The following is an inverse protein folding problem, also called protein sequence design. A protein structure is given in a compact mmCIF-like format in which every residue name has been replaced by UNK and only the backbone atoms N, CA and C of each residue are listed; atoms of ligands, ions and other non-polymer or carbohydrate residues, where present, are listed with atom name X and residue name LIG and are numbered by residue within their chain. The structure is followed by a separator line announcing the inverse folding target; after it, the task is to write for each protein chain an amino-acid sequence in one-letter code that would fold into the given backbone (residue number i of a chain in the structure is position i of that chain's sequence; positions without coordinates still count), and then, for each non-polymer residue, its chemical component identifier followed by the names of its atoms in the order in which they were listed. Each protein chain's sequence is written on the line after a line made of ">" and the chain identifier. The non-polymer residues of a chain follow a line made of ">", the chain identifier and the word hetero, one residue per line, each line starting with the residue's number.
data_IF_583144875687
#
_entry.id   IF_583144875687
#
_cell.length_a   1.000
_cell.length_b   1.000
_cell.length_c   1.000
_cell.angle_alpha   90.00
_cell.angle_beta   90.00
_cell.angle_gamma   90.00
#
_symmetry.space_group_name_H-M   'P 1'
#
loop_
_entity.id
_entity.type
_entity.pdbx_description
1 polymer ?
#
# COMPACT_ATOMS: atom_id res chain seq x y z
N UNK A 1 -51.18 22.75 8.98
CA UNK A 1 -49.97 21.70 8.48
C UNK A 1 -51.02 20.23 8.18
N UNK A 2 -50.60 19.87 7.02
CA UNK A 2 -51.66 18.38 6.86
C UNK A 2 -50.80 17.21 6.66
N UNK A 3 -51.59 16.03 7.31
CA UNK A 3 -50.97 14.98 7.33
C UNK A 3 -49.97 14.61 6.28
N UNK A 4 -49.95 15.08 5.45
CA UNK A 4 -49.54 14.73 3.85
C UNK A 4 -48.43 15.49 4.44
N UNK A 5 -48.05 16.61 4.71
CA UNK A 5 -47.11 17.72 4.70
C UNK A 5 -46.30 17.65 5.37
N UNK A 6 -46.71 16.31 6.61
CA UNK A 6 -45.93 16.26 7.71
C UNK A 6 -45.06 15.38 7.38
N UNK A 7 -45.65 14.02 6.67
CA UNK A 7 -45.38 12.77 5.50
C UNK A 7 -43.80 13.41 4.95
N UNK A 8 -44.37 14.23 4.08
CA UNK A 8 -43.31 14.84 2.88
C UNK A 8 -42.06 15.65 4.00
N UNK A 9 -42.04 15.89 5.15
CA UNK A 9 -41.23 16.69 5.47
C UNK A 9 -40.38 15.36 6.34
N UNK A 10 -41.18 14.48 7.31
CA UNK A 10 -40.27 13.56 7.47
C UNK A 10 -39.45 12.66 6.10
N UNK A 11 -40.01 12.51 4.81
CA UNK A 11 -39.47 11.80 3.50
C UNK A 11 -37.83 12.66 3.74
N UNK A 12 -38.07 14.14 3.63
CA UNK A 12 -36.76 14.73 3.05
C UNK A 12 -35.86 14.67 3.99
N UNK A 13 -36.14 15.00 5.59
CA UNK A 13 -35.20 14.38 6.28
C UNK A 13 -34.39 13.13 5.99
N UNK A 14 -35.45 12.36 5.88
CA UNK A 14 -34.92 10.99 5.89
C UNK A 14 -33.83 10.57 4.74
N UNK A 15 -33.92 11.28 3.55
CA UNK A 15 -33.55 11.13 1.83
C UNK A 15 -31.96 12.22 2.78
N UNK A 16 -31.88 13.23 2.94
CA UNK A 16 -31.55 14.11 3.49
C UNK A 16 -29.93 12.72 4.28
N UNK A 17 -30.53 12.23 5.40
CA UNK A 17 -29.56 11.62 6.01
C UNK A 17 -28.84 10.14 5.69
N UNK A 18 -29.84 9.83 4.42
CA UNK A 18 -29.71 8.97 3.35
C UNK A 18 -28.46 9.00 2.54
N UNK A 19 -28.61 10.61 2.34
CA UNK A 19 -27.69 11.09 1.01
C UNK A 19 -26.76 11.37 2.05
N UNK A 20 -26.48 11.78 3.16
CA UNK A 20 -24.87 12.14 3.89
C UNK A 20 -24.37 10.64 4.57
N UNK A 21 -25.01 9.60 4.90
CA UNK A 21 -24.73 8.32 5.07
C UNK A 21 -23.96 7.76 3.55
N UNK A 22 -24.43 7.79 2.36
CA UNK A 22 -23.93 7.39 0.83
C UNK A 22 -22.69 8.03 0.97
N UNK A 23 -22.93 9.37 0.99
CA UNK A 23 -21.56 9.93 1.03
C UNK A 23 -20.46 9.77 2.03
N UNK A 24 -20.63 9.10 3.05
CA UNK A 24 -19.56 8.86 4.19
C UNK A 24 -18.86 7.81 4.09
N UNK A 25 -20.05 6.61 3.40
CA UNK A 25 -20.01 5.01 3.14
C UNK A 25 -18.77 5.27 2.08
N UNK A 26 -18.69 6.11 0.84
CA UNK A 26 -18.04 6.20 -0.45
C UNK A 26 -16.65 6.96 -0.20
N UNK A 27 -16.68 7.67 0.66
CA UNK A 27 -15.42 7.95 1.01
C UNK A 27 -14.68 6.90 2.12
N UNK A 28 -15.48 6.52 3.36
CA UNK A 28 -14.90 4.73 3.63
C UNK A 28 -14.40 3.91 2.60
N UNK A 29 -15.03 3.43 1.75
CA UNK A 29 -14.47 2.55 0.56
C UNK A 29 -13.74 2.77 -0.26
N UNK A 30 -13.24 4.35 -0.70
CA UNK A 30 -12.44 5.00 -1.48
C UNK A 30 -11.00 5.09 -0.29
N UNK A 31 -11.22 5.26 1.18
CA UNK A 31 -10.19 4.80 1.42
C UNK A 31 -9.34 3.38 1.74
N UNK A 32 -10.50 2.55 1.90
CA UNK A 32 -10.19 1.03 2.31
C UNK A 32 -9.50 0.42 0.86
N UNK A 33 -9.73 0.80 -0.48
CA UNK A 33 -9.13 0.57 -1.66
C UNK A 33 -7.92 1.08 -1.65
N UNK A 34 -7.86 2.43 -1.40
CA UNK A 34 -6.09 3.10 -0.96
C UNK A 34 -5.40 2.40 0.06
N UNK A 35 -5.51 1.69 0.87
CA UNK A 35 -5.37 0.83 1.65
C UNK A 35 -4.74 -0.71 0.90
N UNK A 36 -6.17 -0.99 0.33
CA UNK A 36 -5.71 -2.54 -0.46
C UNK A 36 -4.34 -2.15 -1.60
N UNK A 37 -4.82 -1.08 -2.34
CA UNK A 37 -3.88 -0.82 -2.91
C UNK A 37 -2.31 -0.67 -2.76
N UNK A 38 -2.32 -0.21 -1.66
CA UNK A 38 -0.64 -0.30 -0.90
C UNK A 38 -0.52 -1.31 -0.09
N UNK A 39 -1.02 -2.21 0.31
CA UNK A 39 -0.84 -3.88 0.47
C UNK A 39 -0.34 -4.56 -0.78
N UNK A 40 -1.52 -4.17 -1.85
CA UNK A 40 -0.43 -4.94 -2.84
C UNK A 40 0.75 -4.23 -3.24
N UNK A 41 1.27 -3.21 -3.31
CA UNK A 41 2.81 -2.73 -4.15
C UNK A 41 3.43 -3.57 -3.20
N UNK A 42 3.11 -3.59 -1.37
CA UNK A 42 4.45 -4.33 -0.52
C UNK A 42 4.05 -5.86 -0.91
N UNK A 43 3.28 -6.86 -1.25
CA UNK A 43 2.92 -8.19 -1.36
C UNK A 43 4.06 -8.32 -3.11
N UNK A 44 4.01 -7.21 -3.84
CA UNK A 44 4.38 -7.15 -5.14
C UNK A 44 6.24 -6.99 -4.48
N UNK A 45 6.19 -6.53 -4.06
CA UNK A 45 7.75 -6.00 -3.87
C UNK A 45 8.26 -6.93 -2.65
N UNK A 46 7.81 -7.68 -1.88
CA UNK A 46 7.89 -8.70 -0.89
C UNK A 46 8.19 -10.40 -2.21
N UNK A 47 7.21 -10.31 -3.01
CA UNK A 47 7.51 -11.57 -3.85
C UNK A 47 8.30 -11.14 -4.62
N UNK A 48 8.71 -10.10 -4.90
CA UNK A 48 9.98 -10.12 -6.20
C UNK A 48 11.62 -10.18 -5.09
N UNK A 49 11.71 -9.80 -3.77
CA UNK A 49 12.84 -10.17 -3.05
C UNK A 49 12.60 -11.69 -3.12
N UNK A 50 12.09 -12.28 -2.28
CA UNK A 50 11.68 -13.74 -2.59
C UNK A 50 11.61 -14.41 -3.86
N UNK A 51 11.67 -13.76 -5.02
CA UNK A 51 11.80 -14.76 -6.24
C UNK A 51 13.33 -14.68 -6.34
N UNK A 52 13.94 -13.05 -6.09
CA UNK A 52 15.37 -13.05 -5.97
C UNK A 52 16.57 -13.61 -5.49
N UNK A 53 15.92 -13.64 -3.89
CA UNK A 53 16.65 -15.13 -3.44
C UNK A 53 16.91 -16.32 -3.44
N UNK A 54 15.39 -16.82 -4.15
CA UNK A 54 15.37 -17.93 -4.58
C UNK A 54 15.83 -18.79 -5.51
N UNK A 55 16.04 -17.30 -6.90
CA UNK A 55 16.85 -17.85 -7.81
C UNK A 55 18.34 -17.57 -7.88
N UNK A 56 18.67 -16.69 -6.38
CA UNK A 56 20.25 -17.14 -6.47
C UNK A 56 20.60 -18.06 -5.26
N UNK A 57 19.91 -18.10 -4.43
CA UNK A 57 20.30 -19.42 -3.38
C UNK A 57 20.18 -21.07 -4.12
N UNK A 58 19.18 -21.17 -5.33
CA UNK A 58 19.60 -21.83 -6.35
C UNK A 58 20.92 -22.07 -7.14
N UNK A 59 21.49 -21.01 -7.06
CA UNK A 59 22.85 -20.38 -8.14
C UNK A 59 24.00 -20.82 -6.87
N UNK A 60 23.96 -20.70 -5.27
CA UNK A 60 25.09 -20.74 -4.83
C UNK A 60 25.36 -21.89 -4.09
N UNK A 61 26.61 -22.79 -4.26
CA UNK A 61 27.22 -23.53 -3.51
C UNK A 61 27.23 -23.22 -1.81
N UNK A 62 27.13 -22.45 -1.41
CA UNK A 62 27.03 -21.96 0.07
C UNK A 62 26.09 -20.94 0.73
N UNK A 63 24.30 -21.26 0.57
CA UNK A 63 23.49 -20.07 1.34
C UNK A 63 24.01 -19.16 2.18
N UNK A 64 24.65 -19.38 3.00
CA UNK A 64 24.85 -18.65 4.02
C UNK A 64 25.81 -17.66 3.86
N UNK A 65 26.83 -17.83 3.10
CA UNK A 65 27.97 -16.41 2.63
C UNK A 65 27.18 -15.61 1.03
N UNK A 66 25.67 -16.17 0.98
CA UNK A 66 25.18 -15.37 -0.38
C UNK A 66 25.03 -13.73 -0.21
N UNK A 67 26.09 -13.14 -1.39
CA UNK A 67 25.71 -11.27 -1.54
C UNK A 67 24.64 -10.96 -0.97
N UNK A 68 23.77 -10.91 -1.61
CA UNK A 68 22.16 -10.28 -1.11
C UNK A 68 21.74 -10.75 0.25
N UNK A 69 22.87 -11.60 0.90
CA UNK A 69 22.14 -11.78 2.04
C UNK A 69 22.93 -11.08 3.56
N UNK A 70 24.19 -10.73 2.59
CA UNK A 70 25.31 -9.20 3.38
C UNK A 70 24.18 -8.12 4.25
N UNK A 71 24.69 -7.95 5.42
CA UNK A 71 23.89 -6.90 6.23
C UNK A 71 24.53 -5.82 6.06
N UNK A 72 23.68 -4.50 5.27
CA UNK A 72 24.89 -3.45 5.36
C UNK A 72 24.27 -2.30 5.94
N UNK A 73 24.63 -1.14 5.96
CA UNK A 73 23.58 0.27 6.71
C UNK A 73 23.10 0.89 5.03
N UNK A 74 22.00 0.90 5.54
CA UNK A 74 20.87 1.70 4.36
C UNK A 74 20.46 2.99 5.01
N UNK A 75 20.53 3.84 4.27
CA UNK A 75 19.81 5.09 4.90
C UNK A 75 18.11 4.99 4.40
N UNK A 76 17.45 5.13 5.28
CA UNK A 76 16.20 5.79 4.45
C UNK A 76 15.45 6.98 3.75
N UNK A 77 15.34 7.13 2.62
CA UNK A 77 15.20 8.22 1.92
C UNK A 77 13.81 8.94 2.88
N UNK A 78 13.02 8.46 3.32
CA UNK A 78 12.09 9.31 3.87
C UNK A 78 12.57 10.02 5.47
N UNK A 79 13.34 9.35 6.33
CA UNK A 79 13.50 9.47 7.05
C UNK A 79 14.67 10.04 7.64
N UNK A 80 15.73 9.68 6.83
CA UNK A 80 17.27 9.77 6.85
C UNK A 80 17.89 9.02 7.63
N UNK A 81 16.88 8.15 8.39
CA UNK A 81 17.71 7.26 9.35
C UNK A 81 18.31 5.92 8.99
N UNK A 82 19.58 5.71 9.55
CA UNK A 82 20.08 5.10 9.01
C UNK A 82 19.96 3.46 9.92
N UNK A 83 19.22 2.77 8.66
CA UNK A 83 19.11 1.06 9.45
C UNK A 83 19.44 -0.28 8.83
N UNK A 84 19.97 -1.46 9.62
CA UNK A 84 20.63 -2.42 9.01
C UNK A 84 19.60 -3.37 8.19
N UNK A 85 19.62 -3.27 6.93
CA UNK A 85 19.07 -4.30 6.17
C UNK A 85 20.14 -5.67 5.05
N UNK A 86 19.13 -6.20 4.68
CA UNK A 86 20.33 -6.72 2.92
C UNK A 86 20.21 -6.27 2.09
N UNK A 87 20.96 -6.58 1.26
CA UNK A 87 21.35 -6.31 0.44
C UNK A 87 20.53 -6.27 -0.90
N UNK A 88 19.20 -7.43 -0.63
CA UNK A 88 18.66 -7.68 -1.68
C UNK A 88 17.44 -6.61 -1.21
N UNK A 89 17.38 -5.44 -0.33
CA UNK A 89 16.51 -4.51 0.40
C UNK A 89 16.63 -3.51 -0.93
N UNK A 90 17.05 -3.14 -1.79
CA UNK A 90 16.74 -2.31 -3.14
C UNK A 90 15.69 -2.95 -4.07
N UNK A 91 16.19 -4.20 -4.34
CA UNK A 91 14.90 -5.27 -5.15
C UNK A 91 13.41 -5.14 -4.75
N UNK A 92 13.35 -4.91 -3.42
CA UNK A 92 12.14 -5.22 -2.65
C UNK A 92 11.65 -3.53 -3.22
N UNK A 93 12.42 -2.47 -3.09
CA UNK A 93 11.97 -1.19 -3.20
C UNK A 93 11.46 -0.80 -4.39
N UNK A 94 12.80 -1.14 -5.68
CA UNK A 94 12.07 -1.25 -6.86
C UNK A 94 11.22 -1.87 -7.58
N UNK A 95 10.79 -2.92 -7.08
CA UNK A 95 9.54 -3.58 -7.21
C UNK A 95 8.50 -3.34 -6.77
N UNK A 96 7.97 -2.46 -5.41
CA UNK A 96 7.62 -1.53 -4.75
C UNK A 96 6.83 -0.41 -5.83
N UNK A 97 7.77 0.16 -5.70
CA UNK A 97 7.77 1.05 -6.66
C UNK A 97 7.37 1.20 -8.43
N UNK A 98 7.58 -0.12 -9.11
CA UNK A 98 6.67 -0.67 -10.23
C UNK A 98 5.63 -0.81 -9.64
N UNK A 99 5.11 -1.50 -8.93
CA UNK A 99 3.91 -1.42 -8.70
C UNK A 99 3.01 -0.35 -8.47
N UNK A 100 3.37 0.37 -7.82
CA UNK A 100 2.85 2.19 -7.04
C UNK A 100 2.22 2.69 -8.42
N UNK A 101 3.46 2.27 -9.30
CA UNK A 101 3.21 3.25 -10.86
C UNK A 101 2.12 2.98 -11.40
N UNK A 102 2.58 1.76 -11.38
CA UNK A 102 1.28 0.43 -12.28
C UNK A 102 0.06 1.19 -11.52
N UNK A 103 -0.48 0.91 -10.70
CA UNK A 103 -1.65 2.15 -9.52
C UNK A 103 -2.19 3.85 -9.50
N UNK A 104 -0.94 3.64 -10.38
CA UNK A 104 -0.71 5.56 -10.40
C UNK A 104 -0.64 6.26 -9.51
N UNK A 105 0.29 5.81 -8.34
CA UNK A 105 1.31 6.83 -7.84
C UNK A 105 2.18 7.13 -8.42
N UNK A 106 1.95 9.03 -8.34
CA UNK A 106 2.96 9.47 -9.18
C UNK A 106 4.33 10.06 -7.95
N UNK A 107 4.31 9.49 -7.15
CA UNK A 107 5.27 9.58 -5.78
C UNK A 107 5.93 8.40 -5.11
N UNK A 108 6.06 7.23 -5.48
CA UNK A 108 5.80 6.03 -5.00
C UNK A 108 6.92 5.43 -3.63
N UNK A 109 8.17 6.46 -4.13
CA UNK A 109 8.83 6.57 -3.00
C UNK A 109 8.44 7.61 -1.55
N UNK A 110 7.41 8.39 -1.14
CA UNK A 110 7.16 8.89 -0.37
C UNK A 110 5.67 7.72 0.23
N UNK A 111 5.40 6.58 0.22
CA UNK A 111 4.77 5.34 0.08
C UNK A 111 5.23 4.37 1.09
N UNK A 112 6.55 4.62 1.47
CA UNK A 112 7.58 3.15 1.37
C UNK A 112 7.76 3.67 2.46
N UNK A 113 7.02 3.29 3.76
CA UNK A 113 7.19 2.45 5.14
C UNK A 113 7.83 2.10 4.98
#
# INVERSE_FOLDING_TARGET
>A
MTATEFELTELRAELERLRDENAELRAEIEEMQREADLDACHAAGLSAQIKALIAEGDRCPNKAAHPLLVRGPYTNSMTGETMTKTAAYPLYREAFDAEARELGFESPENLRA
#
